data_IF_907096888324
#
_entry.id   IF_907096888324
#
_cell.length_a   1.000
_cell.length_b   1.000
_cell.length_c   1.000
_cell.angle_alpha   90.00
_cell.angle_beta   90.00
_cell.angle_gamma   90.00
#
_symmetry.space_group_name_H-M   'P 1'
#
loop_
_entity.id
_entity.type
_entity.pdbx_description
1 polymer ?
#
# COMPACT_ATOMS: atom_id res chain seq x y z
N UNK A 1 -11.71 -23.52 13.63
CA UNK A 1 -11.06 -22.52 13.27
C UNK A 1 -11.15 -21.05 13.72
N UNK A 2 -9.85 -20.15 13.79
CA UNK A 2 -10.21 -18.92 14.50
C UNK A 2 -11.38 -18.01 13.67
N UNK A 3 -12.03 -18.51 12.07
CA UNK A 3 -12.84 -17.89 11.17
C UNK A 3 -14.06 -18.47 12.00
N UNK A 4 -14.59 -19.87 12.49
CA UNK A 4 -14.94 -20.57 13.04
C UNK A 4 -16.09 -19.74 13.93
N UNK A 5 -14.77 -19.63 14.84
CA UNK A 5 -15.15 -18.63 16.16
C UNK A 5 -15.39 -17.23 15.97
N UNK A 6 -14.91 -16.79 14.84
CA UNK A 6 -15.22 -15.14 14.98
C UNK A 6 -17.00 -15.44 13.85
N UNK A 7 -17.38 -16.27 13.55
CA UNK A 7 -18.40 -16.23 13.37
C UNK A 7 -19.32 -16.66 14.27
N UNK A 8 -19.16 -17.85 15.56
CA UNK A 8 -19.65 -18.02 16.85
C UNK A 8 -19.54 -16.79 17.25
N UNK A 9 -18.98 -15.91 17.64
CA UNK A 9 -18.57 -14.65 18.24
C UNK A 9 -19.61 -13.50 17.71
N UNK A 10 -19.82 -13.16 16.75
CA UNK A 10 -20.87 -12.78 15.68
C UNK A 10 -22.24 -13.01 15.83
N UNK A 11 -22.50 -14.63 16.07
CA UNK A 11 -23.64 -14.74 15.95
C UNK A 11 -24.30 -14.96 17.40
N UNK A 12 -23.62 -14.74 18.52
CA UNK A 12 -23.47 -14.91 20.18
C UNK A 12 -23.80 -13.79 20.48
N UNK A 13 -23.61 -12.60 19.72
CA UNK A 13 -23.93 -11.00 19.90
C UNK A 13 -24.77 -10.47 19.63
N UNK A 14 -25.63 -11.26 18.25
CA UNK A 14 -26.88 -10.83 17.82
C UNK A 14 -27.27 -11.79 18.43
N UNK A 15 -27.40 -13.05 19.12
CA UNK A 15 -28.43 -14.14 20.09
C UNK A 15 -28.51 -13.14 21.50
N UNK A 16 -27.32 -12.30 21.86
CA UNK A 16 -27.27 -11.35 23.09
C UNK A 16 -28.35 -10.32 22.94
N UNK A 17 -28.21 -9.54 21.57
CA UNK A 17 -29.23 -8.65 21.46
C UNK A 17 -30.35 -8.50 21.44
N UNK A 18 -30.82 -10.11 21.05
CA UNK A 18 -32.13 -10.39 20.66
C UNK A 18 -32.78 -10.83 22.31
N UNK A 19 -31.92 -11.23 23.17
CA UNK A 19 -32.32 -11.97 24.39
C UNK A 19 -33.31 -11.47 25.35
N UNK A 20 -33.19 -9.94 25.60
CA UNK A 20 -34.36 -9.60 26.04
C UNK A 20 -35.55 -8.79 25.06
N UNK A 21 -35.69 -8.92 24.11
CA UNK A 21 -36.60 -9.11 23.28
C UNK A 21 -37.38 -10.47 23.35
N UNK A 22 -36.60 -11.41 23.42
CA UNK A 22 -37.58 -12.62 23.27
C UNK A 22 -38.10 -12.96 24.93
N UNK A 23 -37.36 -12.59 25.90
CA UNK A 23 -37.59 -12.82 27.59
C UNK A 23 -38.72 -11.91 27.65
N UNK A 24 -39.22 -11.12 26.75
CA UNK A 24 -40.11 -10.10 26.82
C UNK A 24 -41.64 -10.60 25.96
N UNK A 25 -41.66 -11.01 24.75
CA UNK A 25 -42.08 -11.78 24.40
C UNK A 25 -42.44 -13.35 24.96
N UNK A 26 -41.68 -13.60 25.41
CA UNK A 26 -41.74 -15.34 26.29
C UNK A 26 -42.73 -15.16 27.41
N UNK A 27 -42.84 -13.99 28.11
CA UNK A 27 -43.31 -13.56 29.26
C UNK A 27 -44.56 -13.66 28.79
N UNK A 28 -45.19 -12.52 27.94
CA UNK A 28 -46.36 -11.55 27.15
C UNK A 28 -47.01 -12.91 26.86
N UNK A 29 -46.50 -14.16 26.25
CA UNK A 29 -47.03 -15.16 26.17
C UNK A 29 -47.50 -16.03 27.31
N UNK A 30 -46.86 -16.41 28.21
CA UNK A 30 -46.98 -16.77 29.55
C UNK A 30 -48.13 -16.48 30.24
N UNK A 31 -48.57 -14.94 30.32
CA UNK A 31 -49.12 -13.85 30.80
C UNK A 31 -50.46 -13.87 30.07
N UNK A 32 -50.88 -14.37 28.82
CA UNK A 32 -51.42 -14.84 28.09
C UNK A 32 -52.11 -16.11 28.46
N UNK A 33 -51.45 -17.10 28.38
CA UNK A 33 -51.79 -18.45 29.12
C UNK A 33 -52.58 -18.41 30.05
N UNK A 34 -51.48 -17.72 31.06
CA UNK A 34 -52.34 -17.27 32.51
C UNK A 34 -53.68 -17.18 32.30
N UNK A 35 -53.92 -15.97 31.95
CA UNK A 35 -55.20 -15.42 32.01
C UNK A 35 -56.41 -15.97 31.29
N UNK A 36 -56.04 -16.99 30.48
CA UNK A 36 -56.87 -17.93 29.77
C UNK A 36 -57.15 -18.96 30.71
N UNK A 37 -56.35 -19.25 31.19
CA UNK A 37 -56.61 -20.22 32.48
C UNK A 37 -57.53 -19.88 33.55
N UNK A 38 -57.38 -18.11 33.70
CA UNK A 38 -58.32 -17.90 34.85
C UNK A 38 -59.62 -17.11 34.46
N UNK A 39 -59.43 -17.02 33.61
CA UNK A 39 -60.94 -16.76 32.22
C UNK A 39 -61.65 -18.13 32.00
N UNK A 40 -61.35 -19.20 32.38
CA UNK A 40 -61.26 -20.52 31.97
C UNK A 40 -61.68 -20.48 30.54
N UNK A 41 -60.79 -20.05 29.63
CA UNK A 41 -61.18 -20.13 28.41
C UNK A 41 -60.34 -21.02 27.62
N UNK A 42 -61.51 -21.78 26.70
CA UNK A 42 -61.05 -23.20 25.96
C UNK A 42 -59.51 -22.70 24.95
N UNK A 43 -58.76 -23.17 25.04
CA UNK A 43 -57.54 -23.32 24.57
C UNK A 43 -57.28 -24.83 23.11
N UNK A 44 -57.89 -24.91 22.03
CA UNK A 44 -57.29 -25.89 21.39
C UNK A 44 -56.15 -26.34 22.00
N UNK A 45 -56.05 -27.88 21.89
CA UNK A 45 -54.91 -29.23 22.85
C UNK A 45 -53.67 -28.92 21.67
N UNK A 46 -53.58 -28.40 20.44
CA UNK A 46 -52.23 -28.17 19.62
C UNK A 46 -51.89 -27.11 19.97
N UNK A 47 -52.04 -26.23 20.46
CA UNK A 47 -51.85 -24.49 20.89
C UNK A 47 -51.00 -25.22 22.20
N UNK A 48 -51.91 -25.67 22.95
CA UNK A 48 -51.77 -25.66 24.66
C UNK A 48 -50.27 -26.77 24.64
N UNK A 49 -50.01 -27.79 23.67
CA UNK A 49 -49.22 -28.66 23.60
C UNK A 49 -47.81 -28.36 23.16
N UNK A 50 -48.19 -26.74 22.04
CA UNK A 50 -47.09 -25.90 21.98
C UNK A 50 -46.61 -25.12 22.39
N UNK A 51 -47.22 -24.87 23.62
CA UNK A 51 -47.11 -23.99 24.98
C UNK A 51 -46.28 -24.67 25.52
N UNK A 52 -46.42 -26.05 26.12
CA UNK A 52 -45.50 -26.56 26.89
C UNK A 52 -44.83 -27.19 26.46
N UNK A 53 -44.19 -27.33 25.14
CA UNK A 53 -42.93 -27.53 24.52
C UNK A 53 -41.86 -25.99 24.65
N UNK A 54 -42.52 -24.87 24.25
CA UNK A 54 -42.10 -23.49 24.34
C UNK A 54 -41.11 -23.17 25.73
N UNK A 55 -41.71 -23.28 27.39
CA UNK A 55 -40.94 -23.08 28.07
C UNK A 55 -39.63 -23.75 28.38
N UNK A 56 -39.44 -25.16 28.03
CA UNK A 56 -38.34 -26.10 27.98
C UNK A 56 -37.48 -25.45 27.09
N UNK A 57 -38.01 -25.51 25.37
CA UNK A 57 -37.02 -25.03 24.17
C UNK A 57 -36.19 -23.44 24.78
N UNK A 58 -36.98 -22.10 25.53
CA UNK A 58 -36.52 -21.20 25.65
C UNK A 58 -35.86 -21.11 27.02
N UNK A 59 -35.92 -22.33 27.98
CA UNK A 59 -34.99 -22.38 29.16
C UNK A 59 -33.78 -23.44 28.31
N UNK A 60 -33.76 -23.90 27.59
CA UNK A 60 -32.85 -24.45 26.38
C UNK A 60 -31.73 -23.80 25.93
N UNK A 61 -32.57 -22.89 25.14
CA UNK A 61 -31.99 -21.65 24.22
C UNK A 61 -31.18 -20.70 25.75
N UNK A 62 -31.94 -20.49 26.70
CA UNK A 62 -31.17 -19.35 27.68
C UNK A 62 -30.01 -20.33 28.48
N UNK A 63 -29.81 -21.56 28.93
CA UNK A 63 -28.51 -22.54 28.81
C UNK A 63 -27.71 -22.96 28.19
N UNK A 64 -27.66 -22.85 26.78
CA UNK A 64 -27.03 -22.63 25.51
C UNK A 64 -26.51 -21.83 25.73
N UNK A 65 -27.07 -19.84 25.20
CA UNK A 65 -26.54 -18.91 25.57
C UNK A 65 -25.59 -19.12 26.85
N UNK A 66 -26.04 -19.19 28.43
CA UNK A 66 -25.22 -18.90 29.24
C UNK A 66 -24.18 -19.67 28.69
N UNK A 67 -23.48 -21.43 28.48
CA UNK A 67 -23.04 -21.41 28.11
C UNK A 67 -21.95 -21.30 27.15
N UNK A 68 -22.22 -20.84 26.15
CA UNK A 68 -21.56 -19.93 24.86
C UNK A 68 -20.96 -18.99 25.30
N UNK A 69 -21.70 -18.02 26.21
CA UNK A 69 -21.19 -16.93 26.87
C UNK A 69 -19.73 -17.29 28.05
N UNK A 70 -20.37 -18.26 28.51
CA UNK A 70 -18.72 -18.78 29.35
C UNK A 70 -17.61 -18.97 29.09
N UNK A 71 -18.27 -19.78 28.29
CA UNK A 71 -17.30 -20.67 27.48
C UNK A 71 -16.40 -19.39 25.92
N UNK A 72 -16.94 -18.21 26.04
CA UNK A 72 -16.16 -17.34 25.16
C UNK A 72 -15.20 -16.90 25.48
N UNK A 73 -14.79 -16.21 27.16
CA UNK A 73 -13.55 -15.78 27.12
C UNK A 73 -12.31 -16.91 27.20
N UNK A 74 -12.62 -18.15 27.50
CA UNK A 74 -11.78 -19.22 27.27
C UNK A 74 -11.43 -19.42 25.91
N UNK A 75 -12.01 -19.29 25.49
CA UNK A 75 -11.85 -19.34 23.90
C UNK A 75 -11.06 -18.27 23.32
N UNK A 76 -11.83 -17.14 23.37
CA UNK A 76 -11.10 -15.46 23.13
C UNK A 76 -9.68 -15.97 23.84
N UNK A 77 -8.92 -16.19 25.32
CA UNK A 77 -8.24 -16.39 25.51
C UNK A 77 -6.94 -17.64 24.70
N UNK A 78 -7.76 -18.42 24.37
CA UNK A 78 -6.61 -19.37 23.46
C UNK A 78 -6.81 -18.55 22.09
N UNK A 79 -7.67 -18.30 21.51
CA UNK A 79 -7.80 -17.84 20.23
C UNK A 79 -6.51 -16.49 20.30
N UNK A 80 -6.61 -15.96 21.15
CA UNK A 80 -5.40 -14.87 21.48
C UNK A 80 -4.25 -15.23 21.44
N UNK A 81 -4.48 -16.28 21.88
CA UNK A 81 -2.41 -16.36 21.99
C UNK A 81 -2.03 -17.36 20.67
N UNK A 82 -2.81 -17.78 19.99
CA UNK A 82 -2.57 -18.24 18.47
C UNK A 82 -2.66 -17.13 17.47
N UNK A 83 -3.23 -16.32 17.84
CA UNK A 83 -3.09 -14.99 17.19
C UNK A 83 -2.03 -14.10 17.06
N UNK A 84 -1.50 -14.22 19.08
CA UNK A 84 -0.22 -13.60 19.37
C UNK A 84 1.29 -15.03 18.21
N UNK A 85 1.05 -15.95 18.35
CA UNK A 85 2.15 -16.73 17.68
C UNK A 85 1.47 -16.88 16.12
N UNK A 86 0.62 -16.45 15.48
CA UNK A 86 0.43 -15.90 13.94
C UNK A 86 1.28 -14.50 13.55
N UNK A 87 1.42 -13.15 15.06
CA UNK A 87 2.05 -12.28 14.70
C UNK A 87 3.34 -12.61 14.86
N UNK A 88 4.11 -13.15 15.54
CA UNK A 88 5.29 -13.62 15.52
C UNK A 88 5.77 -14.23 14.43
N UNK A 89 4.71 -15.43 13.45
CA UNK A 89 5.30 -15.62 12.28
C UNK A 89 5.03 -14.69 11.13
N UNK A 90 4.11 -13.64 11.17
CA UNK A 90 4.67 -12.75 10.38
C UNK A 90 5.77 -11.79 10.43
N UNK A 91 6.11 -11.30 12.06
CA UNK A 91 7.48 -10.35 12.00
C UNK A 91 8.53 -11.19 11.66
N UNK A 92 8.60 -12.61 12.23
CA UNK A 92 9.83 -13.44 11.68
C UNK A 92 9.62 -13.50 9.84
N UNK A 93 8.67 -13.70 9.01
CA UNK A 93 8.46 -13.47 7.55
C UNK A 93 8.34 -12.09 7.25
N UNK A 94 8.61 -11.10 7.99
CA UNK A 94 9.16 -9.66 7.32
C UNK A 94 10.43 -9.05 7.69
N UNK A 95 11.18 -10.02 9.19
CA UNK A 95 12.41 -9.79 8.86
C UNK A 95 13.07 -10.58 7.74
N UNK A 96 12.62 -11.60 7.55
CA UNK A 96 13.25 -12.29 6.43
C UNK A 96 13.26 -11.94 4.97
N UNK A 97 11.96 -11.54 4.96
CA UNK A 97 11.89 -10.62 3.36
C UNK A 97 12.71 -9.12 3.23
N UNK A 98 12.88 -8.83 4.60
CA UNK A 98 13.63 -7.85 4.83
C UNK A 98 15.41 -7.90 4.88
N UNK A 99 15.71 -9.13 5.18
CA UNK A 99 16.92 -9.77 5.07
C UNK A 99 16.96 -9.94 3.43
N UNK A 100 16.36 -10.67 2.48
CA UNK A 100 16.25 -10.54 1.43
C UNK A 100 16.75 -9.14 0.45
N UNK A 101 15.60 -8.30 1.12
CA UNK A 101 15.80 -6.82 0.62
C UNK A 101 17.16 -6.26 0.63
N UNK A 102 17.95 -6.75 2.41
CA UNK A 102 19.38 -5.86 2.30
C UNK A 102 20.54 -6.86 1.29
N UNK A 103 19.27 -7.83 0.26
CA UNK A 103 20.76 -8.79 -0.54
C UNK A 103 21.63 -7.99 -1.28
N UNK A 104 23.24 -8.35 -1.16
CA UNK A 104 24.00 -7.34 -1.68
C UNK A 104 23.87 -7.08 -3.50
N UNK A 105 23.29 -7.61 -4.06
CA UNK A 105 22.58 -8.00 -5.66
C UNK A 105 21.92 -6.09 -5.64
N UNK A 106 21.10 -5.77 -4.77
CA UNK A 106 20.30 -4.43 -4.56
C UNK A 106 21.12 -3.36 -4.24
N UNK A 107 22.49 -3.80 -3.88
CA UNK A 107 23.26 -2.46 -3.17
C UNK A 107 24.25 -1.81 -3.91
N UNK A 108 24.56 -2.80 -4.84
CA UNK A 108 25.83 -3.20 -6.17
C UNK A 108 25.17 -2.54 -7.56
N UNK A 109 25.88 -0.92 -7.64
CA UNK A 109 26.35 -0.27 -8.75
C UNK A 109 25.71 -1.34 -9.77
N UNK A 110 26.44 -2.17 -10.12
CA UNK A 110 26.31 -3.11 -11.30
C UNK A 110 25.53 -3.80 -11.92
N UNK A 111 24.60 -3.95 -10.99
CA UNK A 111 23.36 -4.70 -11.06
C UNK A 111 22.75 -4.45 -12.47
N UNK A 112 22.06 -6.00 -13.28
CA UNK A 112 21.66 -5.29 -14.13
C UNK A 112 20.14 -4.97 -13.51
N UNK A 113 19.50 -3.87 -14.59
CA UNK A 113 18.41 -3.28 -14.13
C UNK A 113 17.31 -4.30 -14.01
N UNK A 114 17.30 -4.83 -15.17
CA UNK A 114 15.92 -5.67 -14.95
C UNK A 114 16.33 -7.30 -13.87
N UNK A 115 17.27 -7.36 -13.95
CA UNK A 115 17.47 -8.78 -12.59
C UNK A 115 16.68 -7.82 -11.20
N UNK A 116 17.37 -6.50 -11.24
CA UNK A 116 17.13 -6.18 -9.67
C UNK A 116 15.23 -5.79 -9.80
N UNK A 117 14.85 -5.48 -10.64
CA UNK A 117 13.46 -5.00 -10.66
C UNK A 117 12.62 -6.36 -10.28
N UNK A 118 13.22 -7.32 -11.53
CA UNK A 118 12.36 -8.78 -10.86
C UNK A 118 12.44 -9.27 -9.75
N UNK A 119 13.78 -8.97 -8.69
CA UNK A 119 13.67 -9.23 -7.60
C UNK A 119 12.69 -8.42 -6.67
N UNK A 120 12.98 -7.07 -6.82
CA UNK A 120 12.35 -5.84 -6.00
C UNK A 120 10.60 -6.15 -5.86
N UNK A 121 10.16 -6.38 -7.56
CA UNK A 121 8.54 -6.90 -7.93
C UNK A 121 8.43 -8.45 -7.28
N UNK A 122 8.80 -9.42 -6.90
CA UNK A 122 9.07 -10.53 -6.18
C UNK A 122 8.56 -10.21 -4.64
N UNK A 123 9.23 -9.28 -4.33
CA UNK A 123 9.66 -8.98 -2.80
C UNK A 123 8.47 -7.96 -2.46
N UNK A 124 8.20 -7.33 -3.52
CA UNK A 124 6.93 -6.23 -3.81
C UNK A 124 5.67 -7.11 -3.59
N UNK A 125 5.53 -8.38 -4.25
CA UNK A 125 4.50 -8.87 -4.29
C UNK A 125 3.67 -10.19 -2.80
N UNK A 126 5.35 -10.36 -2.11
CA UNK A 126 5.31 -11.33 -1.47
C UNK A 126 5.18 -10.51 0.15
N UNK A 127 5.59 -9.22 -0.06
CA UNK A 127 5.02 -8.78 1.39
C UNK A 127 3.99 -7.76 0.94
N UNK A 128 3.39 -7.32 0.19
CA UNK A 128 1.73 -7.35 -0.24
C UNK A 128 0.75 -8.74 0.61
N UNK A 129 1.40 -9.79 0.33
CA UNK A 129 0.40 -11.36 0.74
C UNK A 129 0.59 -10.89 2.17
N UNK A 130 1.83 -10.54 2.64
CA UNK A 130 1.44 -10.83 4.04
C UNK A 130 1.10 -9.94 4.57
N UNK A 131 0.89 -8.77 3.94
CA UNK A 131 -0.02 -7.55 4.27
C UNK A 131 -1.24 -7.89 4.59
N UNK A 132 -1.65 -8.48 3.53
CA UNK A 132 -3.22 -9.00 3.84
C UNK A 132 -3.40 -10.22 4.40
N UNK A 133 -2.52 -10.90 4.64
CA UNK A 133 -3.02 -11.92 6.14
C UNK A 133 -2.41 -11.16 7.60
N UNK A 134 -1.82 -9.97 8.15
CA UNK A 134 -1.59 -8.80 8.80
C UNK A 134 -3.12 -8.32 9.23
N UNK A 135 -3.83 -8.14 7.97
CA UNK A 135 -5.11 -7.20 7.63
C UNK A 135 -5.61 -7.74 8.62
N UNK A 136 -5.75 -9.26 8.22
CA UNK A 136 -6.80 -10.19 8.51
C UNK A 136 -6.87 -10.67 10.27
N UNK A 137 -5.70 -10.58 10.54
CA UNK A 137 -5.59 -11.09 12.02
C UNK A 137 -5.74 -9.90 12.73
N UNK A 138 -5.32 -8.45 12.01
CA UNK A 138 -6.00 -7.35 12.85
C UNK A 138 -7.37 -7.64 13.35
N UNK A 139 -8.16 -7.57 12.15
CA UNK A 139 -9.43 -7.57 12.37
C UNK A 139 -10.26 -8.65 13.08
N UNK A 140 -9.30 -9.50 13.70
CA UNK A 140 -9.57 -11.06 14.48
C UNK A 140 -9.70 -10.75 15.80
N UNK A 141 -8.28 -9.26 16.27
CA UNK A 141 -7.92 -8.84 16.90
C UNK A 141 -9.14 -7.98 17.16
N UNK A 142 -9.35 -7.22 16.65
CA UNK A 142 -10.63 -6.27 16.86
C UNK A 142 -11.75 -6.68 17.26
N UNK A 143 -12.06 -8.18 16.39
CA UNK A 143 -13.30 -8.65 16.88
C UNK A 143 -13.56 -9.58 18.32
N UNK A 144 -12.05 -9.90 19.01
CA UNK A 144 -11.65 -10.47 20.25
C UNK A 144 -11.53 -9.42 21.27
N UNK A 145 -11.55 -8.06 21.04
CA UNK A 145 -11.42 -6.70 22.07
C UNK A 145 -10.06 -6.96 22.30
N UNK A 146 -9.36 -7.59 21.64
CA UNK A 146 -8.00 -7.73 22.44
C UNK A 146 -7.00 -6.37 21.59
N UNK A 147 -5.50 -5.89 22.36
CA UNK A 147 -4.72 -4.77 21.58
C UNK A 147 -4.62 -5.42 20.38
N UNK A 148 -4.70 -4.66 19.39
CA UNK A 148 -4.19 -4.63 18.15
C UNK A 148 -2.63 -4.24 17.59
N UNK A 149 -2.15 -5.43 17.03
CA UNK A 149 -0.90 -5.02 16.41
C UNK A 149 -0.99 -4.10 15.45
N UNK A 150 0.03 -3.02 15.64
CA UNK A 150 0.00 -2.14 14.16
C UNK A 150 0.91 -2.81 13.39
N UNK A 151 1.69 -3.13 13.66
CA UNK A 151 2.57 -4.07 12.51
C UNK A 151 3.43 -3.08 11.82
N UNK A 152 4.16 -2.50 12.87
CA UNK A 152 5.16 -0.79 12.48
C UNK A 152 6.06 -1.55 11.10
N UNK A 153 7.10 -2.42 11.77
CA UNK A 153 7.64 -3.08 10.67
C UNK A 153 7.61 -3.49 10.07
N UNK A 154 6.54 -4.10 9.22
CA UNK A 154 5.63 -5.00 8.47
C UNK A 154 5.73 -3.16 7.39
N UNK A 155 4.75 -2.31 7.75
CA UNK A 155 4.93 -1.08 6.99
C UNK A 155 6.26 -0.53 6.79
N UNK A 156 7.30 -0.49 7.56
CA UNK A 156 8.38 0.08 7.57
C UNK A 156 9.31 -0.71 6.10
N UNK A 157 9.12 -2.17 6.20
CA UNK A 157 9.63 -3.25 5.21
C UNK A 157 8.89 -2.82 4.04
N UNK A 158 7.61 -2.92 4.00
CA UNK A 158 6.91 -2.30 2.31
C UNK A 158 7.37 -1.04 2.12
N UNK A 159 7.30 0.34 2.64
CA UNK A 159 7.96 1.79 2.51
C UNK A 159 9.45 1.32 1.56
N UNK A 160 10.16 0.47 2.38
CA UNK A 160 11.84 0.24 2.60
C UNK A 160 11.88 -0.52 0.66
N UNK A 161 11.32 -1.36 0.56
CA UNK A 161 10.80 -1.90 -0.84
C UNK A 161 10.33 -1.04 -1.73
N UNK A 162 9.47 -0.48 -0.95
CA UNK A 162 8.87 0.44 -2.39
C UNK A 162 9.82 1.58 -2.66
N UNK A 163 10.47 1.85 -2.42
CA UNK A 163 11.60 3.19 -2.16
C UNK A 163 12.88 2.41 -3.51
N UNK A 164 12.69 1.26 -3.13
CA UNK A 164 14.42 0.34 -3.83
C UNK A 164 13.46 0.32 -5.09
N UNK A 165 12.57 -0.31 -5.16
CA UNK A 165 11.76 -0.64 -6.48
C UNK A 165 12.29 0.58 -7.15
N UNK A 166 11.32 1.75 -6.96
CA UNK A 166 11.26 3.13 -7.33
C UNK A 166 12.40 3.61 -7.64
N UNK A 167 13.73 3.50 -7.03
CA UNK A 167 14.97 4.25 -6.90
C UNK A 167 15.32 3.20 -8.26
N UNK A 168 15.45 2.08 -8.83
CA UNK A 168 15.94 1.36 -10.05
C UNK A 168 15.14 1.40 -10.76
N UNK A 169 13.55 1.79 -10.97
CA UNK A 169 12.63 2.26 -12.23
C UNK A 169 13.31 3.73 -12.10
N UNK A 170 13.01 4.53 -11.19
CA UNK A 170 13.45 5.69 -11.96
C UNK A 170 14.64 5.92 -12.77
N UNK A 171 15.78 4.94 -12.41
CA UNK A 171 17.29 4.77 -12.95
C UNK A 171 17.20 4.48 -14.47
N UNK A 172 16.56 3.53 -14.59
CA UNK A 172 16.17 2.53 -15.81
C UNK A 172 15.31 3.91 -16.84
N UNK A 173 13.96 4.30 -16.50
CA UNK A 173 13.29 5.04 -17.36
C UNK A 173 13.78 6.55 -17.26
N UNK A 174 14.26 7.28 -16.45
CA UNK A 174 15.28 8.47 -16.51
C UNK A 174 16.34 8.17 -17.70
N UNK A 175 16.90 6.67 -17.86
CA UNK A 175 17.66 6.39 -19.00
C UNK A 175 17.12 6.25 -20.27
N UNK A 176 16.16 5.78 -20.43
CA UNK A 176 15.08 5.81 -22.22
C UNK A 176 15.21 6.88 -22.07
N UNK A 177 14.17 7.88 -20.77
CA UNK A 177 13.67 9.41 -21.34
C UNK A 177 15.38 10.05 -21.90
N UNK A 178 16.60 10.25 -21.21
CA UNK A 178 17.80 10.96 -21.51
C UNK A 178 17.93 9.99 -23.22
N UNK A 179 17.71 8.90 -23.34
CA UNK A 179 17.95 8.43 -24.87
C UNK A 179 17.05 8.71 -25.93
N UNK A 180 15.65 9.61 -25.44
CA UNK A 180 14.61 9.41 -26.19
C UNK A 180 14.96 11.18 -26.37
N UNK A 181 15.16 11.96 -25.46
CA UNK A 181 15.29 13.41 -25.47
C UNK A 181 16.92 13.83 -26.65
N UNK A 182 17.89 12.54 -26.31
CA UNK A 182 18.73 13.06 -27.12
C UNK A 182 18.82 12.87 -28.90
N UNK A 183 17.81 11.53 -29.33
CA UNK A 183 17.55 12.03 -30.52
C UNK A 183 16.52 12.78 -30.84
N UNK A 184 15.82 13.49 -29.94
CA UNK A 184 14.33 14.20 -30.48
C UNK A 184 15.33 15.60 -31.08
N UNK A 185 14.32 15.96 -32.35
CA UNK A 185 15.24 17.17 -32.78
C UNK A 185 14.58 18.42 -31.87
N UNK A 186 15.46 18.86 -31.89
CA UNK A 186 15.52 20.73 -31.15
C UNK A 186 14.17 20.88 -30.93
N UNK A 187 13.16 21.74 -32.50
CA UNK A 187 11.88 21.74 -33.11
C UNK A 187 10.90 21.61 -32.61
N UNK A 188 11.25 20.49 -31.78
CA UNK A 188 10.12 19.42 -31.56
C UNK A 188 10.15 19.14 -30.20
N UNK A 189 11.08 20.07 -29.44
CA UNK A 189 11.13 19.61 -27.38
C UNK A 189 9.76 20.80 -27.16
N UNK A 190 9.59 19.77 -26.32
CA UNK A 190 8.45 20.36 -25.59
C UNK A 190 8.89 20.75 -23.85
N UNK A 191 9.39 22.11 -23.72
CA UNK A 191 10.08 22.19 -22.43
C UNK A 191 9.30 22.07 -21.01
N UNK A 192 7.82 22.28 -21.43
CA UNK A 192 7.03 21.91 -20.44
C UNK A 192 7.34 20.70 -19.95
N UNK A 193 6.82 19.59 -20.60
CA UNK A 193 7.04 18.51 -20.10
C UNK A 193 8.60 17.95 -19.53
N UNK A 194 9.97 18.65 -20.17
CA UNK A 194 10.75 18.16 -19.84
C UNK A 194 11.02 18.89 -18.37
N UNK A 195 10.73 19.87 -17.82
CA UNK A 195 10.41 20.51 -16.35
C UNK A 195 9.80 19.55 -16.10
N UNK A 196 8.43 19.51 -16.11
CA UNK A 196 7.52 18.79 -15.58
C UNK A 196 8.61 17.60 -15.39
N UNK A 197 8.84 16.63 -15.84
CA UNK A 197 10.28 15.33 -15.89
C UNK A 197 11.08 15.36 -14.92
N UNK A 198 12.03 16.59 -14.85
CA UNK A 198 12.73 16.81 -14.19
C UNK A 198 12.42 17.00 -12.74
N UNK A 199 11.35 17.93 -12.12
CA UNK A 199 10.98 18.03 -11.28
C UNK A 199 10.18 16.51 -10.50
N UNK A 200 9.57 16.20 -11.59
CA UNK A 200 9.01 15.10 -10.46
C UNK A 200 10.24 14.27 -10.35
N UNK A 201 11.40 13.51 -11.21
CA UNK A 201 12.40 13.10 -10.43
C UNK A 201 13.49 13.53 -9.39
N UNK A 202 13.14 14.47 -9.26
CA UNK A 202 13.66 15.72 -8.10
C UNK A 202 12.51 15.39 -7.28
N UNK A 203 11.58 15.28 -6.60
CA UNK A 203 11.10 15.18 -5.47
C UNK A 203 10.88 13.11 -5.66
N UNK A 204 11.41 12.56 -6.78
CA UNK A 204 11.18 11.21 -6.45
C UNK A 204 12.97 10.47 -5.18
N UNK A 205 13.67 11.68 -6.09
CA UNK A 205 15.50 11.59 -5.19
C UNK A 205 15.24 11.96 -3.59
N UNK A 206 14.64 13.28 -3.71
CA UNK A 206 14.65 13.84 -1.68
C UNK A 206 13.80 12.54 -1.37
N UNK A 207 12.73 11.93 -1.87
CA UNK A 207 11.73 10.68 -0.86
C UNK A 207 13.04 9.86 -0.70
N UNK A 208 13.37 9.13 -1.56
CA UNK A 208 14.19 8.44 -1.51
C UNK A 208 15.37 8.28 -0.82
N UNK A 209 16.27 9.48 -0.49
CA UNK A 209 16.93 10.07 0.09
C UNK A 209 16.40 9.68 2.03
N UNK A 210 15.04 10.78 1.92
CA UNK A 210 14.70 10.74 3.15
C UNK A 210 14.26 9.17 3.89
N UNK A 211 13.49 8.08 3.02
CA UNK A 211 13.43 6.99 3.24
C UNK A 211 13.96 5.91 3.54
N UNK A 212 15.45 5.82 2.95
CA UNK A 212 16.30 4.67 2.49
C UNK A 212 17.64 5.21 3.29
N UNK A 213 18.71 4.42 3.83
CA UNK A 213 19.82 4.59 4.53
C UNK A 213 20.59 5.16 3.10
N UNK A 214 21.90 5.32 3.40
CA UNK A 214 22.88 6.58 2.38
C UNK A 214 23.11 4.85 1.84
N UNK A 215 23.09 5.07 0.38
CA UNK A 215 23.42 3.87 -0.86
C UNK A 215 23.83 4.57 -2.11
N UNK A 216 24.70 3.54 -2.47
CA UNK A 216 25.58 3.57 -3.94
C UNK A 216 24.78 4.54 -5.14
N UNK A 217 23.62 4.06 -5.46
CA UNK A 217 22.80 3.89 -6.62
C UNK A 217 22.21 5.21 -6.76
N UNK A 218 21.79 5.81 -5.78
CA UNK A 218 21.11 7.11 -5.93
C UNK A 218 21.56 8.58 -5.66
N UNK A 219 23.26 8.48 -5.54
CA UNK A 219 23.81 9.49 -5.72
C UNK A 219 24.41 9.26 -7.67
N UNK A 220 24.14 8.14 -8.26
CA UNK A 220 23.86 8.68 -9.65
C UNK A 220 22.79 9.10 -10.42
N UNK A 221 21.55 8.43 -9.70
CA UNK A 221 20.17 9.34 -9.89
C UNK A 221 20.27 10.45 -10.05
N UNK A 222 21.00 11.00 -8.75
CA UNK A 222 20.77 12.68 -8.15
C UNK A 222 21.51 13.24 -8.85
N UNK A 223 22.75 12.52 -9.34
CA UNK A 223 23.65 13.26 -10.76
C UNK A 223 23.32 14.11 -12.20
N UNK A 224 22.87 12.71 -12.40
CA UNK A 224 21.85 12.70 -13.61
C UNK A 224 21.10 13.14 -13.82
N UNK A 225 19.85 13.29 -13.18
CA UNK A 225 19.02 14.67 -12.90
C UNK A 225 19.35 15.78 -12.57
N UNK A 226 20.06 16.09 -12.01
CA UNK A 226 21.11 17.62 -11.90
C UNK A 226 21.59 18.01 -13.26
N UNK A 227 22.36 17.07 -13.55
CA UNK A 227 23.39 17.46 -14.78
C UNK A 227 21.97 18.20 -16.00
N UNK A 228 21.26 17.29 -15.72
CA UNK A 228 20.04 17.81 -16.79
C UNK A 228 19.03 19.03 -16.34
N UNK A 229 19.17 19.26 -15.17
CA UNK A 229 18.39 20.69 -14.87
C UNK A 229 19.17 21.51 -14.79
N UNK A 230 20.17 21.44 -14.99
CA UNK A 230 21.85 22.73 -15.33
C UNK A 230 21.59 22.87 -16.41
N UNK A 231 21.14 22.00 -17.53
CA UNK A 231 20.81 21.93 -18.74
C UNK A 231 19.08 22.84 -19.45
N UNK A 232 18.45 22.72 -18.56
CA UNK A 232 17.26 23.15 -18.95
C UNK A 232 16.82 24.71 -18.87
N UNK A 233 17.78 25.47 -18.49
CA UNK A 233 17.42 27.64 -18.77
C UNK A 233 18.32 27.51 -19.91
N UNK A 234 19.32 26.37 -20.55
CA UNK A 234 19.64 26.87 -22.10
C UNK A 234 18.57 26.43 -22.86
N UNK A 235 17.99 25.04 -22.87
CA UNK A 235 17.06 24.49 -23.47
C UNK A 235 15.61 25.89 -23.85
N UNK A 236 15.54 26.14 -22.80
CA UNK A 236 13.96 27.42 -22.58
C UNK A 236 14.63 28.03 -23.57
N UNK A 237 16.00 28.61 -23.28
CA UNK A 237 16.75 29.89 -24.06
C UNK A 237 16.53 29.74 -25.32
N UNK A 238 17.51 28.79 -26.13
CA UNK A 238 17.36 28.32 -27.24
C UNK A 238 16.12 27.79 -27.93
N UNK A 239 15.41 27.63 -27.44
CA UNK A 239 13.81 27.24 -27.88
C UNK A 239 12.77 28.62 -28.13
N UNK A 240 13.46 29.88 -27.37
CA UNK A 240 12.79 30.78 -27.79
C UNK A 240 12.37 31.16 -29.17
N UNK A 241 11.00 31.58 -29.30
CA UNK A 241 10.83 31.36 -30.92
C UNK A 241 10.95 33.00 -31.65
N UNK A 242 11.24 33.36 -30.65
CA UNK A 242 11.88 35.02 -30.94
C UNK A 242 13.58 35.12 -31.58
N UNK A 243 14.00 34.11 -31.22
CA UNK A 243 15.39 33.94 -31.72
C UNK A 243 15.65 33.76 -33.54
N UNK A 244 16.40 35.13 -33.73
CA UNK A 244 16.40 35.33 -35.20
C UNK A 244 18.16 34.77 -35.51
N UNK A 245 17.97 34.86 -36.91
CA UNK A 245 19.55 34.29 -37.60
C UNK A 245 20.72 34.83 -36.55
N UNK A 246 20.97 36.32 -36.68
CA UNK A 246 21.64 37.09 -35.78
C UNK A 246 22.13 36.74 -34.27
N UNK A 247 20.51 36.38 -34.04
CA UNK A 247 21.15 36.13 -32.10
C UNK A 247 22.05 33.94 -32.31
N UNK A 248 21.47 33.53 -33.21
CA UNK A 248 22.44 32.31 -33.48
C UNK A 248 23.20 32.34 -34.02
N UNK A 249 23.82 33.44 -35.07
CA UNK A 249 25.42 33.50 -35.22
C UNK A 249 26.55 33.83 -33.81
N UNK A 250 25.65 35.02 -32.97
CA UNK A 250 25.86 35.09 -31.83
C UNK A 250 26.67 34.05 -30.55
N UNK A 251 25.29 33.26 -30.90
CA UNK A 251 25.38 31.45 -30.03
C UNK A 251 26.55 30.87 -30.45
N UNK A 252 27.22 31.14 -31.95
CA UNK A 252 27.96 29.96 -32.98
C UNK A 252 29.19 30.47 -32.24
N UNK A 253 29.36 31.54 -32.51
CA UNK A 253 30.90 32.49 -31.89
C UNK A 253 30.76 32.02 -30.51
N UNK A 254 30.02 32.99 -29.58
CA UNK A 254 30.52 31.89 -28.51
C UNK A 254 30.83 30.56 -27.85
N UNK A 255 29.65 29.39 -28.49
CA UNK A 255 30.80 28.35 -28.44
C UNK A 255 31.60 27.72 -28.97
N UNK A 256 31.57 28.63 -30.14
CA UNK A 256 33.08 28.16 -31.35
C UNK A 256 32.82 27.23 -31.73
N UNK A 257 31.21 27.12 -32.28
CA UNK A 257 30.91 25.50 -32.55
C UNK A 257 29.45 26.04 -33.57
N UNK A 258 29.35 25.76 -35.13
CA UNK A 258 28.48 26.04 -36.22
C UNK A 258 27.45 25.18 -35.59
N UNK A 259 26.24 25.93 -34.69
CA UNK A 259 25.17 25.01 -34.72
C UNK A 259 24.28 25.75 -36.08
N UNK A 260 23.86 24.56 -36.69
CA UNK A 260 23.55 24.32 -38.15
C UNK A 260 21.60 23.95 -37.83
N UNK A 261 20.60 25.16 -37.67
CA UNK A 261 19.20 24.84 -36.91
C UNK A 261 18.96 23.94 -38.00
N UNK A 262 19.60 22.76 -38.34
CA UNK A 262 18.44 21.80 -39.17
C UNK A 262 17.94 20.20 -38.37
N UNK A 263 17.85 19.31 -39.03
CA UNK A 263 17.58 18.11 -38.50
C UNK A 263 18.88 17.53 -38.29
N UNK A 264 19.78 18.15 -38.30
CA UNK A 264 20.80 16.96 -37.15
C UNK A 264 20.99 18.05 -35.81
N UNK A 265 19.95 18.64 -35.79
CA UNK A 265 19.78 19.69 -34.48
C UNK A 265 19.16 18.70 -33.20
N UNK A 266 19.86 18.11 -32.40
CA UNK A 266 19.08 17.34 -31.66
C UNK A 266 19.22 18.07 -29.50
N UNK A 267 18.75 17.57 -28.97
CA UNK A 267 19.11 17.32 -27.76
C UNK A 267 20.38 16.97 -27.22
N UNK A 268 20.52 15.61 -28.01
CA UNK A 268 21.88 14.88 -27.66
C UNK A 268 23.22 15.57 -27.83
N UNK A 269 23.19 16.48 -29.05
CA UNK A 269 23.80 17.15 -29.87
C UNK A 269 24.39 18.36 -28.62
N UNK A 270 23.05 19.11 -28.32
CA UNK A 270 23.34 20.06 -27.23
C UNK A 270 24.09 19.73 -25.71
N UNK A 271 23.61 18.95 -25.81
CA UNK A 271 24.34 18.32 -24.30
C UNK A 271 25.96 17.60 -24.50
N UNK A 272 26.12 17.37 -25.63
CA UNK A 272 27.35 16.43 -26.09
C UNK A 272 28.57 17.46 -26.38
N UNK A 273 27.99 19.03 -26.86
CA UNK A 273 28.85 20.16 -27.22
C UNK A 273 29.04 20.62 -25.89
N UNK A 274 28.63 20.02 -24.72
CA UNK A 274 28.46 20.91 -23.45
C UNK A 274 27.88 22.54 -22.74
N UNK A 275 27.15 22.79 -23.84
CA UNK A 275 26.73 24.33 -23.40
C UNK A 275 26.34 25.44 -22.26
N UNK A 276 26.46 23.88 -20.91
CA UNK A 276 26.29 24.49 -19.77
C UNK A 276 27.64 25.36 -19.60
N UNK A 277 28.72 25.00 -19.92
CA UNK A 277 30.14 25.49 -19.86
C UNK A 277 29.97 27.27 -20.73
N UNK A 278 29.12 27.19 -21.33
CA UNK A 278 29.10 28.63 -22.26
C UNK A 278 27.26 29.29 -21.31
N UNK A 279 27.15 29.37 -19.94
CA UNK A 279 26.34 29.58 -19.96
C UNK A 279 25.66 31.25 -19.80
N UNK A 280 27.18 32.01 -19.61
CA UNK A 280 27.27 33.17 -19.44
C UNK A 280 27.66 34.07 -20.84
#
# INVERSE_FOLDING_TARGET
SVEEFVEFVRFLAECLECRDSFEEEFQLVTLYYEVMDEFNIEVPSIEYAAYQTLSPDYQMFKTSLDIAEASKDENVTKFASELEGRVDDINAEVAAIRLEAQHEKLLRENSDFDEVLEITEALSVKIKDVRERADIIRNYQKLFNVPQNRFEELSACMEEIELKHGLWESLKTWGQLMLKWAIMQFDHIDVADLEEKVSKYNKMVLRIERGLPPNKVLPILREKVFEFKETLPVIVNLRNPMLKQRHWDKVNEAMNTVIVNDESFTLGLLVSLRVIEYKE
#
